data_IF_753789608448
#
_entry.id   IF_753789608448
#
_cell.length_a   1.000
_cell.length_b   1.000
_cell.length_c   1.000
_cell.angle_alpha   90.00
_cell.angle_beta   90.00
_cell.angle_gamma   90.00
#
_symmetry.space_group_name_H-M   'P 1'
#
loop_
_entity.id
_entity.type
_entity.pdbx_description
1 polymer ?
#
# COMPACT_ATOMS: atom_id res chain seq x y z
N UNK A 1 -9.07 -2.92 3.92
CA UNK A 1 -8.04 -2.50 4.04
C UNK A 1 -6.69 -3.82 3.91
N UNK A 2 -5.95 -3.39 2.72
CA UNK A 2 -4.99 -4.06 2.24
C UNK A 2 -3.66 -2.93 2.64
N UNK A 3 -2.68 -3.79 3.09
CA UNK A 3 -1.68 -3.28 3.31
C UNK A 3 -0.19 -4.21 2.21
N UNK A 4 0.59 -3.35 1.10
CA UNK A 4 1.22 -3.95 0.74
C UNK A 4 2.69 -2.97 0.85
N UNK A 5 3.64 -4.43 1.55
CA UNK A 5 4.57 -3.89 1.48
C UNK A 5 5.96 -4.15 0.68
N UNK A 6 6.24 -2.77 0.11
CA UNK A 6 7.11 -2.48 -0.95
C UNK A 6 8.52 -2.23 -0.66
N UNK A 7 9.36 -3.12 -1.22
CA UNK A 7 11.02 -2.45 -0.87
C UNK A 7 12.04 -2.02 -2.25
N UNK A 8 11.82 -0.70 -2.20
CA UNK A 8 12.67 -0.27 -3.19
C UNK A 8 13.64 0.45 -2.73
N UNK A 9 14.08 0.40 -1.32
CA UNK A 9 15.75 0.96 -1.03
C UNK A 9 15.88 -0.27 0.45
N UNK A 10 17.10 -0.26 0.78
CA UNK A 10 16.72 -0.97 2.24
C UNK A 10 16.78 -2.32 2.02
N UNK A 11 17.22 -3.51 0.88
CA UNK A 11 16.07 -4.39 0.86
C UNK A 11 16.67 -5.64 1.65
N UNK A 12 17.84 -5.45 2.29
CA UNK A 12 18.67 -6.43 3.38
C UNK A 12 18.18 -6.07 4.89
N UNK A 13 17.46 -5.17 5.08
CA UNK A 13 17.17 -4.70 6.23
C UNK A 13 15.60 -4.59 6.53
N UNK A 14 14.72 -4.90 5.41
CA UNK A 14 13.69 -5.02 4.68
C UNK A 14 12.72 -6.62 4.55
N UNK A 15 12.99 -7.64 4.80
CA UNK A 15 13.15 -8.78 4.46
C UNK A 15 11.43 -9.38 5.02
N UNK A 16 11.04 -10.35 4.55
CA UNK A 16 9.74 -10.89 5.01
C UNK A 16 10.09 -11.32 6.34
N UNK A 17 10.65 -11.67 7.04
CA UNK A 17 10.84 -11.50 8.42
C UNK A 17 10.68 -10.47 9.09
N UNK A 18 11.25 -9.39 8.49
CA UNK A 18 11.14 -7.93 9.29
C UNK A 18 10.10 -7.57 9.78
N UNK A 19 9.27 -7.82 8.23
CA UNK A 19 7.81 -7.27 8.01
C UNK A 19 6.93 -8.00 9.22
N UNK A 20 7.31 -9.74 9.33
CA UNK A 20 6.23 -10.32 10.25
C UNK A 20 6.84 -9.82 11.74
N UNK A 21 7.68 -9.99 11.72
CA UNK A 21 7.76 -9.04 13.50
C UNK A 21 7.33 -7.70 13.63
N UNK A 22 7.31 -6.91 12.25
CA UNK A 22 6.73 -5.37 12.57
C UNK A 22 5.25 -5.44 12.65
N UNK A 23 4.50 -6.33 11.83
CA UNK A 23 3.09 -6.37 11.75
C UNK A 23 2.88 -6.80 13.17
N UNK A 24 3.60 -7.78 13.86
CA UNK A 24 3.50 -8.48 15.56
C UNK A 24 3.35 -7.57 16.28
N UNK A 25 4.61 -6.76 16.13
CA UNK A 25 4.67 -5.45 17.23
C UNK A 25 3.79 -4.50 17.18
N UNK A 26 3.07 -3.81 16.01
CA UNK A 26 2.62 -2.75 15.40
C UNK A 26 1.10 -3.12 15.33
N UNK A 27 0.50 -4.77 15.84
CA UNK A 27 -0.65 -5.27 16.24
C UNK A 27 -1.47 -5.21 14.80
N UNK A 28 -0.96 -5.40 13.66
CA UNK A 28 -1.66 -5.22 12.39
C UNK A 28 -2.57 -6.04 12.15
N UNK A 29 -3.82 -5.93 11.89
CA UNK A 29 -4.59 -6.98 11.63
C UNK A 29 -5.45 -7.11 10.56
N UNK A 30 -5.09 -6.44 9.55
CA UNK A 30 -5.66 -6.62 8.23
C UNK A 30 -4.42 -7.16 7.05
N UNK A 31 -4.79 -7.58 5.99
CA UNK A 31 -3.46 -8.14 5.68
C UNK A 31 -2.62 -7.75 4.98
N UNK A 32 -1.54 -7.99 4.97
CA UNK A 32 -0.04 -7.30 3.96
C UNK A 32 0.45 -7.98 2.98
N UNK A 33 0.21 -7.66 2.06
CA UNK A 33 0.47 -8.56 0.94
C UNK A 33 2.51 -8.29 0.78
N UNK A 34 3.18 -8.65 0.02
CA UNK A 34 4.69 -8.37 0.23
C UNK A 34 4.16 -8.11 -1.65
N UNK A 35 5.06 -6.92 -1.90
CA UNK A 35 5.19 -6.65 -3.44
C UNK A 35 6.11 -7.45 -4.24
N UNK A 36 6.40 -7.67 -4.85
CA UNK A 36 6.97 -8.34 -6.09
C UNK A 36 7.80 -7.67 -6.83
N UNK A 37 9.22 -8.39 -7.17
CA UNK A 37 10.05 -7.38 -8.23
C UNK A 37 9.87 -8.44 -9.12
N UNK A 38 10.34 -7.79 -10.20
CA UNK A 38 10.49 -8.42 -11.83
C UNK A 38 12.16 -8.89 -11.78
N UNK A 39 12.74 -9.36 -12.05
CA UNK A 39 14.06 -9.81 -11.93
C UNK A 39 14.84 -8.40 -13.00
N UNK A 40 15.93 -7.79 -12.33
CA UNK A 40 16.73 -6.64 -12.61
C UNK A 40 15.74 -5.39 -12.14
N UNK A 41 14.99 -5.57 -12.14
CA UNK A 41 13.69 -3.96 -10.96
C UNK A 41 14.42 -3.86 -9.98
N UNK A 42 14.87 -2.75 -9.48
CA UNK A 42 14.84 -1.87 -8.39
C UNK A 42 13.78 -1.53 -7.78
N UNK A 43 12.38 -1.19 -8.50
CA UNK A 43 11.39 -0.83 -7.92
C UNK A 43 10.53 -2.11 -8.29
N UNK A 44 9.58 -2.44 -7.03
CA UNK A 44 8.44 -3.08 -6.97
C UNK A 44 7.52 -2.80 -8.42
N UNK A 45 6.77 -4.55 -8.25
CA UNK A 45 5.83 -3.86 -9.51
C UNK A 45 4.72 -3.41 -9.10
N UNK A 46 3.72 -3.55 -7.83
CA UNK A 46 2.62 -2.75 -7.58
C UNK A 46 3.26 -1.15 -7.69
N UNK A 47 4.41 -0.92 -7.27
CA UNK A 47 4.83 0.87 -7.09
C UNK A 47 4.94 1.36 -9.00
N UNK A 48 5.16 0.13 -10.09
CA UNK A 48 5.47 0.07 -11.01
C UNK A 48 3.53 0.53 -11.73
N UNK A 49 2.88 -0.29 -11.11
CA UNK A 49 1.41 0.06 -11.80
C UNK A 49 0.84 0.57 -11.08
N UNK A 50 1.32 0.87 -10.06
CA UNK A 50 0.60 2.25 -9.92
C UNK A 50 0.84 4.10 -9.98
N UNK A 51 1.65 3.54 -10.26
CA UNK A 51 2.82 4.50 -10.84
C UNK A 51 3.15 5.46 -9.27
N UNK A 52 3.57 5.02 -8.54
CA UNK A 52 4.14 5.38 -7.23
C UNK A 52 5.31 5.80 -7.36
N UNK A 53 5.53 7.04 -6.74
CA UNK A 53 6.73 7.94 -6.18
C UNK A 53 7.58 7.51 -5.28
N UNK A 54 7.07 6.93 -4.26
CA UNK A 54 7.61 6.54 -3.12
C UNK A 54 6.46 6.09 -2.01
N UNK A 55 7.05 6.16 -0.70
CA UNK A 55 6.45 5.37 0.68
C UNK A 55 5.72 6.53 1.61
N UNK A 56 4.58 6.60 1.89
CA UNK A 56 3.85 6.33 1.95
C UNK A 56 3.05 6.58 0.80
N UNK A 57 1.79 5.43 0.36
CA UNK A 57 1.18 5.76 -0.58
C UNK A 57 -0.09 5.22 -0.72
N UNK A 58 -1.33 5.74 -1.12
CA UNK A 58 -2.89 5.14 -0.59
C UNK A 58 -3.65 5.41 -1.87
N UNK A 59 -4.64 4.08 -2.31
CA UNK A 59 -5.15 4.10 -3.43
C UNK A 59 -6.50 3.42 -2.97
N UNK A 60 -7.45 4.42 -3.22
CA UNK A 60 -9.15 3.88 -2.95
C UNK A 60 -9.81 3.27 -4.11
N UNK A 61 -10.12 2.11 -4.27
CA UNK A 61 -10.27 1.03 -5.44
C UNK A 61 -11.95 0.94 -5.21
N UNK A 62 -12.92 1.55 -6.01
CA UNK A 62 -14.69 0.98 -5.99
C UNK A 62 -14.39 -0.36 -6.04
N UNK A 63 -15.91 -1.06 -5.93
CA UNK A 63 -16.33 -2.07 -6.32
C UNK A 63 -16.23 -2.40 -8.02
N UNK A 64 -15.85 -1.08 -8.48
CA UNK A 64 -16.03 -1.75 -10.27
C UNK A 64 -14.81 -1.77 -10.68
N UNK A 65 -13.41 -1.44 -9.69
CA UNK A 65 -12.07 -2.29 -9.58
C UNK A 65 -11.38 -0.72 -10.28
N UNK A 66 -12.09 0.38 -9.68
CA UNK A 66 -11.24 2.17 -10.52
C UNK A 66 -10.47 2.85 -9.26
N UNK A 67 -9.65 2.67 -9.50
CA UNK A 67 -8.96 3.82 -8.42
C UNK A 67 -9.93 5.30 -8.68
N UNK A 68 -10.49 5.67 -7.68
CA UNK A 68 -11.05 6.50 -7.09
C UNK A 68 -10.18 7.98 -6.29
N UNK A 69 -9.06 7.29 -5.85
CA UNK A 69 -8.26 8.20 -5.09
C UNK A 69 -7.03 7.39 -4.98
N UNK A 70 -6.04 8.35 -5.27
CA UNK A 70 -4.21 8.19 -4.99
C UNK A 70 -3.60 8.93 -4.40
N UNK A 71 -3.14 9.09 -3.31
CA UNK A 71 -2.19 9.75 -2.15
C UNK A 71 -1.38 9.53 -1.85
N UNK A 72 0.00 10.26 -1.90
CA UNK A 72 1.16 10.05 -1.53
C UNK A 72 1.38 11.13 -0.44
N UNK A 73 1.97 10.39 0.84
CA UNK A 73 2.40 11.07 1.50
C UNK A 73 1.14 10.95 2.76
N UNK A 74 1.45 11.69 3.84
CA UNK A 74 0.25 12.25 5.37
C UNK A 74 -1.10 12.05 3.97
N UNK A 75 -1.93 11.50 4.50
CA UNK A 75 -3.44 12.07 4.49
C UNK A 75 -4.29 12.20 5.88
N UNK A 76 -5.13 12.81 5.78
CA UNK A 76 -6.25 13.18 6.51
C UNK A 76 -7.24 12.27 6.35
N UNK A 77 -7.64 11.55 7.93
CA UNK A 77 -8.13 10.46 7.77
C UNK A 77 -9.65 10.63 7.75
N UNK A 78 -10.28 11.96 8.17
CA UNK A 78 -12.03 12.43 7.78
C UNK A 78 -11.91 12.61 6.44
N UNK A 79 -11.21 12.99 5.51
CA UNK A 79 -11.47 12.62 4.04
C UNK A 79 -11.79 11.68 3.31
N UNK A 80 -10.40 10.45 3.73
CA UNK A 80 -10.29 9.34 3.25
C UNK A 80 -11.69 8.63 3.88
N UNK A 81 -12.10 9.08 4.98
CA UNK A 81 -13.53 8.15 5.53
C UNK A 81 -14.64 8.73 4.59
N UNK A 82 -14.92 9.93 4.43
CA UNK A 82 -16.49 10.61 3.65
C UNK A 82 -16.14 9.90 2.32
N UNK A 83 -14.80 10.01 1.43
CA UNK A 83 -14.83 9.35 0.21
C UNK A 83 -14.95 7.89 0.21
N UNK A 84 -15.25 6.89 1.48
CA UNK A 84 -15.29 5.81 1.32
C UNK A 84 -16.88 5.31 1.43
N UNK A 85 -17.02 5.96 2.37
CA UNK A 85 -18.79 6.05 2.62
C UNK A 85 -19.49 6.68 1.34
N UNK A 86 -18.68 7.70 0.92
CA UNK A 86 -19.76 7.88 -0.48
C UNK A 86 -19.84 6.67 -1.56
N UNK A 87 -18.21 6.42 -1.90
CA UNK A 87 -18.32 4.98 -2.54
C UNK A 87 -18.96 3.51 -2.33
N UNK A 88 -19.44 3.61 -0.76
CA UNK A 88 -19.68 2.55 -0.55
C UNK A 88 -21.37 2.50 -0.68
N UNK A 89 -21.79 3.66 -1.10
CA UNK A 89 -23.53 4.16 -1.17
C UNK A 89 -23.63 3.97 -2.86
N UNK A 90 -22.17 3.54 -3.83
CA UNK A 90 -23.00 3.86 -4.45
C UNK A 90 -23.84 2.68 -5.57
#
# INVERSE_FOLDING_TARGET
LVGIHTVFEGHSHQTPERLREYTKEKKITYPVGIDDHVSDQRTPETMIRYRTHGTPEMAIIDKGGHIRFQHFGAFNPAVAEKLIDALLAE
#
